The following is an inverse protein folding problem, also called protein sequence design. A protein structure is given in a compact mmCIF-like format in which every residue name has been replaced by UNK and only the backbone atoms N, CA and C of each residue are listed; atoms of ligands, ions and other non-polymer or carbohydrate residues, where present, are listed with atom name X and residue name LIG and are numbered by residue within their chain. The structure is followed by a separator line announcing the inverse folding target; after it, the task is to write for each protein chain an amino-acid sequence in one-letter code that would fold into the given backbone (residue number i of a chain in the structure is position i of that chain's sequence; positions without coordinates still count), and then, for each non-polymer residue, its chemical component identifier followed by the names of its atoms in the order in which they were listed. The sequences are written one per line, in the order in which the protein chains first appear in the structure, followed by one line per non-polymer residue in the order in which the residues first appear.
data_IF_528722592818
#
_entry.id   IF_528722592818
#
_cell.length_a   1.000
_cell.length_b   1.000
_cell.length_c   1.000
_cell.angle_alpha   90.00
_cell.angle_beta   90.00
_cell.angle_gamma   90.00
#
_symmetry.space_group_name_H-M   'P 1'
#
loop_
_entity.id
_entity.type
_entity.pdbx_description
1 polymer ?
#
# COMPACT_ATOMS: atom_id res chain seq x y z
N UNK A 1 23.83 -15.26 17.95
CA UNK A 1 22.68 -14.81 17.76
C UNK A 1 22.14 -13.60 17.03
N UNK A 2 22.12 -13.91 15.10
CA UNK A 2 21.95 -12.52 14.57
C UNK A 2 20.53 -11.97 14.94
N UNK A 3 20.38 -10.70 15.35
CA UNK A 3 18.99 -10.14 15.82
C UNK A 3 18.92 -9.65 14.22
N UNK A 4 17.73 -10.81 13.93
CA UNK A 4 16.76 -10.37 12.37
C UNK A 4 15.73 -9.23 13.02
N UNK A 5 16.15 -7.82 13.10
CA UNK A 5 15.15 -7.34 13.26
C UNK A 5 15.01 -6.45 11.93
N UNK A 6 14.86 -6.88 10.54
CA UNK A 6 14.69 -6.55 9.58
C UNK A 6 13.03 -6.79 9.41
N UNK A 7 12.72 -5.12 9.07
CA UNK A 7 11.20 -4.68 8.94
C UNK A 7 10.10 -6.37 8.86
N UNK A 8 10.65 -6.78 7.69
CA UNK A 8 10.03 -7.67 7.17
C UNK A 8 9.79 -9.27 7.70
N UNK A 9 10.43 -9.32 8.87
CA UNK A 9 9.97 -10.20 10.12
C UNK A 9 8.55 -9.76 10.77
N UNK A 10 8.76 -8.14 11.26
CA UNK A 10 7.32 -8.58 11.96
C UNK A 10 5.98 -7.85 11.20
N UNK A 11 4.73 -7.97 11.99
CA UNK A 11 3.83 -7.56 11.19
C UNK A 11 3.59 -6.58 9.76
N UNK A 12 2.50 -6.25 9.26
CA UNK A 12 2.51 -5.27 8.31
C UNK A 12 1.84 -4.00 9.28
N UNK A 13 2.00 -2.98 9.98
CA UNK A 13 1.31 -1.66 10.22
C UNK A 13 0.89 -0.72 8.92
N UNK A 14 -0.43 -0.20 9.29
CA UNK A 14 -0.23 1.10 8.67
C UNK A 14 0.31 1.77 7.89
N UNK A 15 1.49 2.07 8.90
CA UNK A 15 2.33 3.01 9.05
C UNK A 15 3.67 2.28 7.97
N UNK A 16 4.23 1.20 8.30
CA UNK A 16 4.59 0.88 7.49
C UNK A 16 4.15 0.48 5.64
N UNK A 17 3.26 0.26 5.62
CA UNK A 17 2.53 0.10 4.19
C UNK A 17 2.78 1.62 3.70
N UNK A 18 2.66 2.95 4.59
CA UNK A 18 3.02 3.83 3.70
C UNK A 18 4.56 4.14 3.41
N UNK A 19 5.30 3.97 4.80
CA UNK A 19 6.58 4.19 4.31
C UNK A 19 6.84 3.05 3.06
N UNK A 20 6.44 1.79 3.11
CA UNK A 20 6.65 0.84 1.34
C UNK A 20 6.58 1.54 0.40
N UNK A 21 5.30 2.32 0.22
CA UNK A 21 4.79 3.37 -0.92
C UNK A 21 5.72 4.32 -0.99
N UNK A 22 6.06 4.70 -0.35
CA UNK A 22 6.75 5.88 -0.26
C UNK A 22 8.53 5.17 -1.15
N UNK A 23 8.73 4.63 -0.45
CA UNK A 23 10.15 3.72 -1.01
C UNK A 23 10.20 3.13 -2.04
N UNK A 24 8.81 2.39 -2.84
CA UNK A 24 8.96 1.88 -3.99
C UNK A 24 8.10 3.01 -4.98
N UNK A 25 7.72 4.12 -4.63
CA UNK A 25 7.80 5.27 -5.55
C UNK A 25 9.16 5.91 -5.87
N UNK A 26 9.67 6.27 -5.07
CA UNK A 26 11.25 6.89 -5.17
C UNK A 26 11.99 5.69 -5.74
N UNK A 27 11.36 4.58 -5.39
CA UNK A 27 12.17 3.47 -6.46
C UNK A 27 11.86 3.36 -8.29
N UNK A 28 10.65 3.45 -8.19
CA UNK A 28 10.20 3.28 -9.04
C UNK A 28 10.97 4.90 -10.23
N UNK A 29 10.57 6.01 -9.78
CA UNK A 29 11.33 7.59 -10.41
C UNK A 29 12.65 7.12 -11.01
N UNK A 30 13.27 6.55 -9.92
CA UNK A 30 14.25 5.97 -10.10
C UNK A 30 15.40 5.30 -10.77
N UNK A 31 14.14 4.07 -11.69
CA UNK A 31 14.29 2.96 -11.79
C UNK A 31 14.25 3.31 -14.00
N UNK A 32 14.64 2.81 -14.41
CA UNK A 32 14.95 2.69 -16.15
C UNK A 32 13.85 2.47 -16.76
N UNK A 33 12.86 2.12 -16.31
CA UNK A 33 11.64 1.67 -16.64
C UNK A 33 11.29 0.20 -17.36
N UNK A 34 12.59 -0.60 -16.97
CA UNK A 34 12.72 -2.05 -17.43
C UNK A 34 11.33 -2.59 -16.42
N UNK A 35 11.67 -4.06 -16.61
CA UNK A 35 10.23 -4.78 -15.72
C UNK A 35 10.78 -4.61 -14.37
N UNK A 36 11.56 -4.56 -13.75
CA UNK A 36 11.42 -4.23 -12.32
C UNK A 36 10.44 -2.66 -11.68
N UNK A 37 10.83 -1.54 -12.63
CA UNK A 37 10.62 -0.04 -12.84
C UNK A 37 9.04 -0.51 -13.02
N UNK A 38 8.34 -0.97 -13.42
CA UNK A 38 7.09 -1.39 -13.78
C UNK A 38 6.54 -2.20 -12.65
N UNK A 39 6.89 -3.48 -11.99
CA UNK A 39 6.54 -3.89 -11.07
C UNK A 39 6.53 -2.88 -9.59
N UNK A 40 7.60 -2.26 -9.97
CA UNK A 40 7.58 -1.20 -8.23
C UNK A 40 6.92 -0.01 -8.64
N UNK A 41 5.78 -0.02 -9.79
CA UNK A 41 4.91 1.30 -10.01
C UNK A 41 3.56 0.21 -9.82
N UNK A 42 3.22 -1.05 -9.95
CA UNK A 42 1.76 -1.79 -10.01
C UNK A 42 1.94 -1.54 -8.24
N UNK A 43 3.02 -1.94 -7.71
CA UNK A 43 3.06 -2.08 -6.37
C UNK A 43 2.63 -1.14 -5.63
N UNK A 44 3.44 -0.01 -6.03
CA UNK A 44 2.78 1.64 -5.62
C UNK A 44 1.50 1.61 -5.72
N UNK A 45 0.93 1.19 -6.93
CA UNK A 45 -0.43 1.70 -6.75
C UNK A 45 -1.57 0.48 -6.06
N UNK A 46 -0.97 -0.88 -5.63
CA UNK A 46 -1.81 -1.89 -5.10
C UNK A 46 -1.89 -1.70 -3.65
N UNK A 47 -0.64 -1.03 -3.41
CA UNK A 47 -0.82 -0.25 -2.13
C UNK A 47 -1.63 0.87 -1.82
N UNK A 48 -1.62 2.02 -2.38
CA UNK A 48 -2.59 3.43 -2.48
C UNK A 48 -4.13 2.68 -3.00
N UNK A 49 -4.31 1.33 -3.48
CA UNK A 49 -5.44 0.94 -3.63
C UNK A 49 -5.83 0.05 -1.96
N UNK A 50 -5.18 -0.47 -1.30
CA UNK A 50 -5.41 -1.08 -0.19
C UNK A 50 -5.32 -0.03 1.03
N UNK A 51 -5.17 0.77 0.72
CA UNK A 51 -4.89 2.20 1.60
C UNK A 51 -5.98 2.90 1.87
N UNK A 52 -6.51 3.24 0.63
CA UNK A 52 -8.28 3.67 -0.13
C UNK A 52 -9.15 2.44 0.57
N UNK A 53 -8.75 1.31 0.11
CA UNK A 53 -9.74 0.05 0.56
C UNK A 53 -9.66 0.08 2.11
N UNK A 54 -8.83 0.16 3.11
CA UNK A 54 -8.97 0.33 4.52
C UNK A 54 -9.27 1.58 5.06
N UNK A 55 -9.79 2.60 4.39
CA UNK A 55 -10.27 3.77 4.72
C UNK A 55 -11.64 3.63 4.75
N UNK A 56 -12.33 2.43 4.04
CA UNK A 56 -13.36 1.45 3.87
C UNK A 56 -14.03 0.87 4.90
N UNK A 57 -13.52 0.65 6.00
CA UNK A 57 -14.23 -0.27 7.28
C UNK A 57 -15.75 0.27 7.04
N UNK A 58 -16.20 -0.56 6.72
CA UNK A 58 -17.39 -0.78 6.37
C UNK A 58 -18.09 -0.80 8.14
N UNK A 59 -18.11 0.29 8.72
CA UNK A 59 -18.71 0.32 9.81
C UNK A 59 -19.60 -0.41 10.23
N UNK A 60 -19.95 -1.41 10.91
CA UNK A 60 -21.18 -2.40 10.83
C UNK A 60 -22.20 -1.25 11.95
N UNK A 61 -22.36 -0.38 11.63
CA UNK A 61 -23.54 0.50 12.24
C UNK A 61 -24.88 0.03 11.02
N UNK A 62 -26.01 0.11 12.03
CA UNK A 62 -27.09 -0.30 11.29
C UNK A 62 -28.13 0.75 10.38
N UNK A 63 -27.19 1.98 9.53
CA UNK A 63 -27.78 2.64 8.61
C UNK A 63 -26.95 2.36 7.72
N UNK A 64 -27.87 1.88 6.24
CA UNK A 64 -27.56 1.86 5.26
C UNK A 64 -27.45 2.95 4.14
N UNK A 65 -26.12 3.04 4.12
CA UNK A 65 -25.22 4.62 3.01
C UNK A 65 -24.18 4.07 2.61
N UNK A 66 -23.95 3.07 1.72
CA UNK A 66 -22.94 2.35 1.07
C UNK A 66 -22.78 3.70 0.47
N UNK A 67 -20.87 4.29 1.19
CA UNK A 67 -20.58 5.33 -0.34
C UNK A 67 -19.07 5.12 -0.18
N UNK A 68 -18.96 4.02 -0.43
CA UNK A 68 -17.14 3.67 -0.66
C UNK A 68 -17.22 4.06 -2.15
N UNK A 69 -17.30 5.32 -2.51
CA UNK A 69 -16.84 5.50 -4.22
C UNK A 69 -15.45 5.78 -4.16
N UNK A 70 -15.13 3.94 -4.66
CA UNK A 70 -13.85 3.84 -5.41
C UNK A 70 -13.41 4.68 -6.47
N UNK A 71 -12.69 6.38 -6.78
CA UNK A 71 -12.21 6.49 -7.57
C UNK A 71 -12.20 5.46 -8.63
N UNK A 72 -12.93 5.14 -9.56
CA UNK A 72 -11.95 4.86 -10.77
C UNK A 72 -11.25 5.64 -11.79
N UNK A 73 -9.64 5.32 -11.52
CA UNK A 73 -8.94 5.71 -12.37
C UNK A 73 -9.70 4.88 -13.63
#
# INVERSE_FOLDING_TARGET
MTTNNHPANGPVSLDRLHQLRETLSKAAAQSDGGNLGYAMADAVKVIDELLSRGNCYEAKTNYSRRMCRIPNN
#
